data_IF_067717102006
#
_entry.id   IF_067717102006
#
_cell.length_a   1.000
_cell.length_b   1.000
_cell.length_c   1.000
_cell.angle_alpha   90.00
_cell.angle_beta   90.00
_cell.angle_gamma   90.00
#
_symmetry.space_group_name_H-M   'P 1'
#
loop_
_entity.id
_entity.type
_entity.pdbx_description
1 polymer ?
#
# COMPACT_ATOMS: atom_id res chain seq x y z
N UNK A 1 12.38 -17.59 -15.90
CA UNK A 1 12.07 -18.44 -16.17
C UNK A 1 13.64 -19.32 -16.08
N UNK A 2 13.82 -20.52 -15.45
CA UNK A 2 15.33 -20.86 -15.12
C UNK A 2 15.15 -22.43 -15.66
N UNK A 3 15.96 -22.52 -16.93
CA UNK A 3 16.08 -23.81 -17.22
C UNK A 3 16.79 -24.83 -16.90
N UNK A 4 16.88 -26.10 -16.47
CA UNK A 4 17.97 -27.02 -16.53
C UNK A 4 17.74 -27.81 -17.58
N UNK A 5 19.01 -28.39 -18.17
CA UNK A 5 19.29 -29.31 -19.42
C UNK A 5 20.54 -30.20 -19.00
N UNK A 6 20.19 -31.25 -19.14
CA UNK A 6 21.36 -32.49 -19.44
C UNK A 6 21.97 -32.53 -20.81
N UNK A 7 21.63 -32.07 -21.29
CA UNK A 7 21.81 -32.19 -23.31
C UNK A 7 23.06 -31.27 -22.85
N UNK A 8 24.40 -32.07 -23.48
CA UNK A 8 25.35 -31.24 -23.88
C UNK A 8 25.36 -30.99 -25.40
N UNK A 9 24.31 -30.34 -25.42
CA UNK A 9 24.46 -29.36 -26.86
C UNK A 9 23.89 -28.06 -26.96
N UNK A 10 24.00 -27.06 -27.79
CA UNK A 10 23.53 -25.60 -27.64
C UNK A 10 22.20 -25.85 -28.01
N UNK A 11 21.47 -25.10 -26.80
CA UNK A 11 20.06 -25.36 -27.28
C UNK A 11 19.25 -24.07 -26.94
N UNK A 12 18.36 -24.01 -28.17
CA UNK A 12 17.41 -22.86 -28.28
C UNK A 12 16.18 -22.68 -28.17
N UNK A 13 15.36 -22.27 -27.32
CA UNK A 13 14.23 -22.08 -26.89
C UNK A 13 13.82 -20.73 -28.18
N UNK A 14 12.48 -21.21 -28.04
CA UNK A 14 11.12 -20.34 -28.81
C UNK A 14 10.05 -20.21 -27.67
N UNK A 15 9.94 -19.24 -27.11
CA UNK A 15 9.27 -19.05 -26.27
C UNK A 15 7.56 -18.28 -26.33
N UNK A 16 6.15 -18.27 -26.06
CA UNK A 16 5.19 -17.82 -26.07
C UNK A 16 4.32 -18.32 -24.46
N UNK A 17 4.49 -16.74 -24.28
CA UNK A 17 3.91 -16.94 -23.04
C UNK A 17 2.46 -16.01 -22.93
N UNK A 18 0.91 -16.61 -22.82
CA UNK A 18 0.26 -16.22 -22.71
C UNK A 18 -0.62 -15.73 -21.57
N UNK A 19 -1.04 -14.69 -21.09
CA UNK A 19 -2.36 -14.10 -19.96
C UNK A 19 -3.04 -13.90 -20.08
N UNK A 20 -4.55 -14.58 -19.62
CA UNK A 20 -5.92 -14.62 -19.96
C UNK A 20 -6.23 -13.77 -18.51
N UNK A 21 -7.01 -12.51 -18.53
CA UNK A 21 -8.20 -12.60 -17.75
C UNK A 21 -9.40 -12.93 -18.23
N UNK A 22 -9.95 -13.98 -17.24
CA UNK A 22 -11.34 -14.76 -17.83
C UNK A 22 -12.55 -13.72 -18.06
N UNK A 23 -12.54 -13.19 -16.70
CA UNK A 23 -13.70 -12.48 -16.22
C UNK A 23 -14.23 -11.23 -16.97
N UNK A 24 -13.05 -10.31 -17.75
CA UNK A 24 -12.89 -9.10 -18.78
C UNK A 24 -12.71 -9.28 -20.31
N UNK A 25 -11.99 -10.79 -20.13
CA UNK A 25 -11.87 -11.20 -21.41
C UNK A 25 -10.15 -10.69 -22.10
N UNK A 26 -9.71 -9.85 -21.53
CA UNK A 26 -8.20 -9.11 -21.74
C UNK A 26 -7.39 -10.49 -21.98
N UNK A 27 -6.55 -10.60 -22.65
CA UNK A 27 -5.24 -11.31 -22.91
C UNK A 27 -3.84 -10.45 -23.45
N UNK A 28 -2.68 -10.47 -23.16
CA UNK A 28 -1.51 -10.59 -23.37
C UNK A 28 -0.76 -11.92 -23.90
N UNK A 29 0.24 -11.56 -25.10
CA UNK A 29 1.11 -12.58 -25.31
C UNK A 29 2.36 -11.50 -25.48
N UNK A 30 3.38 -12.73 -24.91
CA UNK A 30 4.80 -11.95 -24.91
C UNK A 30 5.76 -13.42 -26.00
N UNK A 31 6.51 -13.23 -26.62
CA UNK A 31 7.57 -14.13 -27.75
C UNK A 31 8.90 -13.74 -27.16
N UNK A 32 9.54 -14.99 -26.84
CA UNK A 32 10.58 -15.05 -26.42
C UNK A 32 11.61 -16.07 -27.19
N UNK A 33 12.81 -15.61 -27.59
CA UNK A 33 13.81 -16.52 -28.11
C UNK A 33 14.90 -16.41 -27.43
N UNK A 34 16.23 -17.44 -27.16
CA UNK A 34 17.21 -17.34 -26.19
C UNK A 34 17.75 -18.52 -26.60
N UNK A 35 19.39 -18.75 -26.97
CA UNK A 35 19.78 -19.64 -26.27
C UNK A 35 20.43 -19.87 -24.97
N UNK A 36 19.75 -21.13 -24.48
CA UNK A 36 20.05 -21.12 -22.62
C UNK A 36 21.20 -21.96 -22.10
N UNK A 37 21.98 -22.51 -23.82
CA UNK A 37 23.30 -23.15 -22.97
C UNK A 37 24.06 -21.97 -22.24
N UNK A 38 24.78 -21.01 -22.77
CA UNK A 38 24.86 -19.49 -21.90
C UNK A 38 24.47 -19.24 -20.89
N UNK A 39 23.21 -18.85 -21.14
CA UNK A 39 22.16 -18.20 -20.07
C UNK A 39 21.01 -19.28 -20.07
N UNK A 40 20.97 -19.80 -19.10
CA UNK A 40 19.77 -20.69 -18.81
C UNK A 40 18.33 -19.97 -17.52
N UNK A 41 18.49 -18.60 -17.83
CA UNK A 41 17.61 -17.56 -17.27
C UNK A 41 16.67 -16.74 -18.63
N UNK A 42 15.41 -17.54 -18.68
CA UNK A 42 15.13 -16.80 -19.60
C UNK A 42 14.29 -15.40 -18.81
N UNK A 43 14.54 -14.19 -19.21
CA UNK A 43 13.67 -13.32 -18.79
C UNK A 43 12.45 -12.75 -19.49
N UNK A 44 11.53 -12.39 -19.52
CA UNK A 44 10.18 -11.95 -20.29
C UNK A 44 10.06 -10.61 -20.34
N UNK A 45 10.21 -9.98 -21.66
CA UNK A 45 10.29 -8.42 -21.48
C UNK A 45 8.76 -7.80 -21.27
N UNK A 46 8.97 -6.83 -20.67
CA UNK A 46 7.58 -6.28 -20.04
C UNK A 46 7.03 -7.55 -19.20
N UNK A 47 7.21 -8.38 -18.28
CA UNK A 47 6.20 -9.39 -17.48
C UNK A 47 5.06 -8.25 -16.75
N UNK A 48 5.60 -7.16 -16.54
CA UNK A 48 4.61 -6.60 -15.59
C UNK A 48 3.00 -6.45 -16.42
N UNK A 49 3.60 -6.19 -18.20
CA UNK A 49 1.71 -6.28 -18.64
C UNK A 49 0.98 -6.98 -18.66
N UNK A 50 1.83 -8.71 -18.23
CA UNK A 50 1.13 -10.07 -18.50
C UNK A 50 0.45 -10.13 -17.21
N UNK A 51 1.31 -9.19 -15.94
CA UNK A 51 0.18 -9.33 -14.68
C UNK A 51 -0.49 -8.78 -14.98
N UNK A 52 -0.93 -7.12 -15.11
CA UNK A 52 -1.68 -6.17 -14.78
C UNK A 52 -2.91 -6.54 -15.26
N UNK A 53 -3.01 -7.14 -16.57
CA UNK A 53 -4.45 -7.50 -16.73
C UNK A 53 -5.10 -8.10 -15.37
N UNK A 54 -4.57 -8.60 -14.52
CA UNK A 54 -5.32 -9.51 -13.42
C UNK A 54 -5.45 -10.99 -13.80
N UNK A 55 -4.37 -11.71 -14.72
CA UNK A 55 -4.96 -12.76 -15.35
C UNK A 55 -5.40 -13.72 -14.84
N UNK A 56 -6.54 -14.73 -14.68
CA UNK A 56 -6.70 -15.95 -13.79
C UNK A 56 -5.65 -17.11 -14.31
N UNK A 57 -5.37 -17.08 -15.54
CA UNK A 57 -3.80 -17.40 -16.12
C UNK A 57 -2.90 -17.43 -16.80
N UNK A 58 -1.82 -17.76 -16.48
CA UNK A 58 -0.48 -17.78 -17.25
C UNK A 58 0.06 -18.66 -18.15
N UNK A 59 0.36 -19.04 -19.17
CA UNK A 59 0.46 -20.15 -19.77
C UNK A 59 1.78 -20.13 -20.84
N UNK A 60 3.07 -20.69 -20.42
CA UNK A 60 3.78 -20.41 -21.66
C UNK A 60 4.11 -22.28 -22.24
N UNK A 61 4.33 -21.72 -23.32
CA UNK A 61 4.53 -22.64 -24.38
C UNK A 61 5.53 -22.72 -25.18
N UNK A 62 6.13 -23.68 -26.33
CA UNK A 62 7.30 -23.53 -27.20
C UNK A 62 7.98 -24.50 -27.88
N UNK A 63 9.11 -24.36 -28.19
CA UNK A 63 10.37 -25.63 -28.54
C UNK A 63 11.11 -25.14 -28.54
N UNK A 64 12.21 -26.38 -28.70
CA UNK A 64 13.73 -26.12 -27.70
C UNK A 64 14.05 -26.92 -29.61
N UNK A 65 15.06 -26.35 -29.81
CA UNK A 65 16.07 -26.73 -31.16
C UNK A 65 17.38 -26.82 -30.17
N UNK A 66 17.76 -28.10 -30.23
CA UNK A 66 19.25 -28.69 -29.75
C UNK A 66 20.37 -28.59 -30.73
N UNK A 67 21.35 -28.30 -31.07
CA UNK A 67 22.49 -28.33 -31.93
C UNK A 67 22.52 -26.94 -32.34
N UNK A 68 23.50 -26.68 -33.03
CA UNK A 68 23.70 -26.01 -34.20
C UNK A 68 24.99 -26.98 -35.03
N UNK A 69 25.50 -26.08 -36.12
CA UNK A 69 25.88 -26.43 -37.67
C UNK A 69 27.29 -26.93 -37.02
N UNK A 70 28.49 -25.75 -36.14
CA UNK A 70 29.28 -25.82 -35.68
C UNK A 70 29.52 -26.90 -34.58
N UNK A 71 28.53 -27.84 -33.84
CA UNK A 71 28.40 -28.65 -32.91
C UNK A 71 28.15 -29.78 -33.41
N UNK A 72 28.40 -31.02 -33.25
CA UNK A 72 28.65 -32.35 -33.24
C UNK A 72 28.33 -32.73 -31.64
N UNK A 73 27.48 -33.73 -31.91
CA UNK A 73 26.85 -34.48 -30.50
C UNK A 73 25.80 -35.31 -30.80
N UNK A 74 25.22 -36.00 -29.32
CA UNK A 74 24.42 -37.10 -29.54
C UNK A 74 23.26 -36.65 -28.41
N UNK A 75 21.84 -36.92 -28.85
CA UNK A 75 21.09 -36.70 -27.50
C UNK A 75 20.73 -38.46 -27.24
N UNK A 76 20.76 -38.25 -26.37
CA UNK A 76 20.48 -40.06 -25.60
C UNK A 76 18.99 -40.00 -24.90
N UNK A 77 18.46 -40.77 -24.92
CA UNK A 77 16.74 -40.77 -24.41
C UNK A 77 16.39 -40.68 -22.74
N UNK A 78 17.53 -40.41 -22.49
CA UNK A 78 17.44 -40.00 -21.16
C UNK A 78 18.16 -38.20 -20.77
N UNK A 79 18.22 -38.01 -21.31
CA UNK A 79 18.58 -36.51 -21.82
C UNK A 79 17.44 -35.90 -21.44
N UNK A 80 17.07 -34.71 -20.73
CA UNK A 80 16.33 -33.82 -20.03
C UNK A 80 16.33 -32.48 -20.36
N UNK A 81 15.20 -31.65 -20.26
CA UNK A 81 15.25 -30.31 -20.26
C UNK A 81 13.76 -29.77 -19.32
N UNK A 82 13.93 -29.50 -18.54
CA UNK A 82 13.09 -28.74 -17.79
C UNK A 82 13.55 -26.98 -17.55
N UNK A 83 12.39 -26.61 -17.17
CA UNK A 83 11.83 -25.19 -16.79
C UNK A 83 11.12 -24.57 -15.63
N UNK A 84 11.73 -23.99 -14.81
CA UNK A 84 10.86 -23.63 -13.67
C UNK A 84 10.34 -22.02 -13.77
N UNK A 85 9.06 -21.51 -13.93
CA UNK A 85 8.45 -20.49 -14.17
C UNK A 85 8.74 -20.16 -12.81
N UNK A 86 9.33 -18.90 -12.22
CA UNK A 86 9.06 -18.24 -10.51
C UNK A 86 8.24 -16.97 -11.12
N UNK A 87 6.88 -17.10 -10.54
CA UNK A 87 6.73 -15.76 -10.83
C UNK A 87 6.62 -14.85 -9.29
N UNK A 88 6.90 -13.60 -9.82
CA UNK A 88 7.31 -13.05 -8.57
C UNK A 88 6.90 -10.90 -9.15
N UNK A 89 5.59 -10.70 -8.58
CA UNK A 89 4.89 -9.65 -8.61
C UNK A 89 5.04 -9.08 -7.13
N UNK A 90 5.78 -8.61 -6.75
CA UNK A 90 5.33 -7.41 -5.73
C UNK A 90 4.12 -6.45 -6.12
N UNK A 91 3.23 -6.69 -5.00
CA UNK A 91 1.95 -5.59 -5.41
C UNK A 91 2.49 -3.91 -5.41
N UNK A 92 2.46 -3.37 -6.42
CA UNK A 92 2.96 -1.46 -6.60
C UNK A 92 1.43 -1.20 -6.99
N UNK A 93 1.02 -0.28 -6.16
CA UNK A 93 -0.06 0.93 -6.87
C UNK A 93 0.63 2.29 -7.08
N UNK A 94 0.36 3.18 -8.04
CA UNK A 94 0.69 4.42 -8.53
C UNK A 94 -0.92 4.98 -7.48
N UNK A 95 0.16 5.31 -6.78
CA UNK A 95 -1.16 6.61 -6.31
C UNK A 95 -1.30 8.03 -6.91
N UNK A 96 -2.52 8.85 -7.06
CA UNK A 96 -2.06 10.21 -7.95
C UNK A 96 -1.56 11.17 -6.89
N UNK A 97 -1.08 12.32 -7.09
CA UNK A 97 -0.52 12.61 -5.89
C UNK A 97 -1.69 14.03 -5.61
N UNK A 98 -2.02 14.41 -4.38
CA UNK A 98 -2.38 14.82 -3.46
C UNK A 98 -4.11 13.54 -3.24
N UNK A 99 -3.57 12.22 -3.81
CA UNK A 99 -4.58 11.57 -3.21
C UNK A 99 -4.89 11.45 -1.79
N UNK A 100 -6.11 11.17 -1.45
CA UNK A 100 -6.88 10.78 0.15
C UNK A 100 -6.74 9.48 0.23
N UNK A 101 -6.12 8.57 1.70
CA UNK A 101 -5.93 7.49 1.75
C UNK A 101 -7.11 7.66 3.05
N UNK A 102 -8.42 6.74 3.25
CA UNK A 102 -9.39 7.08 4.36
C UNK A 102 -9.44 5.34 4.69
N UNK A 103 -9.57 4.81 5.68
CA UNK A 103 -10.65 3.36 6.05
C UNK A 103 -11.86 4.11 6.43
N UNK A 104 -12.58 3.17 6.27
CA UNK A 104 -14.13 3.08 6.69
C UNK A 104 -14.48 4.09 7.93
N UNK A 105 -15.27 5.02 7.62
CA UNK A 105 -15.45 5.11 8.82
C UNK A 105 -15.62 4.89 10.45
N UNK A 106 -15.43 4.81 11.90
CA UNK A 106 -15.92 4.56 12.86
C UNK A 106 -16.56 5.00 13.74
N UNK A 107 -17.95 4.75 14.07
CA UNK A 107 -18.59 5.19 15.18
C UNK A 107 -17.67 5.23 16.07
N UNK A 108 -17.74 6.55 17.16
CA UNK A 108 -16.87 6.88 18.11
C UNK A 108 -17.65 7.35 19.39
N UNK A 109 -18.82 7.75 19.38
CA UNK A 109 -19.42 7.49 20.32
C UNK A 109 -21.21 7.16 20.11
N UNK A 110 -21.53 6.18 20.53
CA UNK A 110 -23.25 5.68 20.61
C UNK A 110 -24.41 7.10 20.92
N UNK A 111 -24.90 7.14 20.47
CA UNK A 111 -26.42 8.48 20.64
C UNK A 111 -26.78 7.97 22.52
N UNK A 112 -26.77 9.33 22.61
CA UNK A 112 -26.45 9.36 24.06
C UNK A 112 -25.34 9.13 24.88
N UNK A 113 -24.61 8.43 24.52
CA UNK A 113 -23.60 8.26 25.07
C UNK A 113 -22.56 9.34 25.51
N UNK A 114 -21.14 9.28 25.84
CA UNK A 114 -20.59 10.71 26.31
C UNK A 114 -18.89 9.70 26.78
N UNK A 115 -17.96 9.95 25.61
CA UNK A 115 -16.35 9.90 26.23
C UNK A 115 -16.30 10.55 27.49
N UNK A 116 -17.23 10.91 28.65
CA UNK A 116 -16.80 11.44 29.85
C UNK A 116 -15.60 12.48 30.01
N UNK A 117 -15.60 13.21 28.82
CA UNK A 117 -14.23 14.63 29.19
C UNK A 117 -15.06 15.38 29.89
N UNK A 118 -14.45 15.89 30.80
CA UNK A 118 -14.88 17.14 31.94
C UNK A 118 -14.93 18.44 31.25
N UNK A 119 -15.85 19.04 31.73
CA UNK A 119 -15.91 20.53 31.24
C UNK A 119 -14.72 21.64 31.72
N UNK A 120 -13.94 21.16 32.63
CA UNK A 120 -12.75 21.85 33.10
C UNK A 120 -11.37 21.48 32.60
N UNK A 121 -11.09 20.79 31.77
CA UNK A 121 -10.03 20.77 30.60
C UNK A 121 -10.10 21.79 30.24
N UNK A 122 -8.74 22.35 30.16
CA UNK A 122 -8.41 23.82 29.18
C UNK A 122 -8.42 23.19 27.81
N UNK A 123 -6.64 22.31 27.92
CA UNK A 123 -5.88 21.39 26.75
C UNK A 123 -5.24 20.38 27.28
N UNK A 124 -5.33 19.60 26.37
CA UNK A 124 -4.46 18.47 26.51
C UNK A 124 -3.29 18.55 25.47
N UNK A 125 -2.39 17.79 24.97
CA UNK A 125 -1.39 17.60 24.43
C UNK A 125 -1.08 16.29 24.12
N UNK A 126 -1.14 15.87 22.98
CA UNK A 126 -1.10 14.20 22.55
C UNK A 126 0.17 14.09 22.33
N UNK A 127 1.10 12.79 22.41
CA UNK A 127 2.34 12.83 22.29
C UNK A 127 2.50 11.84 21.13
N UNK A 128 2.44 11.96 19.86
CA UNK A 128 2.63 10.87 18.81
C UNK A 128 4.08 10.66 18.41
N UNK A 129 4.26 9.27 18.24
CA UNK A 129 4.96 8.57 17.27
C UNK A 129 4.80 8.02 15.74
N UNK A 130 5.33 8.60 14.86
CA UNK A 130 5.61 8.53 13.68
C UNK A 130 6.80 7.38 13.32
N UNK A 131 5.90 5.88 12.47
CA UNK A 131 6.95 5.49 11.34
C UNK A 131 6.23 5.19 10.04
N UNK A 132 7.03 6.44 9.31
CA UNK A 132 6.53 6.26 7.91
C UNK A 132 7.42 5.57 7.42
N UNK A 133 7.31 4.48 6.51
CA UNK A 133 8.00 3.26 5.60
C UNK A 133 7.30 4.00 4.59
N UNK A 134 6.53 4.90 3.84
CA UNK A 134 6.26 4.75 2.13
C UNK A 134 7.45 5.69 1.77
N UNK A 135 7.22 5.54 0.43
CA UNK A 135 8.44 6.24 -0.71
C UNK A 135 7.91 7.44 -0.67
N UNK A 136 6.47 8.33 0.08
CA UNK A 136 6.64 9.46 -0.17
C UNK A 136 6.08 9.81 1.28
N UNK A 137 5.96 11.35 1.13
CA UNK A 137 5.35 11.77 2.22
C UNK A 137 3.85 12.17 2.91
N UNK A 138 3.16 12.24 3.99
CA UNK A 138 1.81 12.60 4.19
C UNK A 138 2.04 13.30 5.02
N UNK A 139 0.43 13.85 4.61
CA UNK A 139 -0.51 14.73 6.27
C UNK A 139 -1.26 13.89 6.33
N UNK A 140 -1.94 13.76 7.68
CA UNK A 140 -2.61 13.24 8.26
C UNK A 140 -4.01 14.50 8.92
N UNK A 141 -4.88 14.17 8.75
CA UNK A 141 -6.13 14.45 9.47
C UNK A 141 -6.93 13.71 10.46
N UNK A 142 -7.76 14.42 11.04
CA UNK A 142 -8.73 13.52 11.38
C UNK A 142 -10.30 14.34 11.78
N UNK A 143 -10.79 13.47 11.11
CA UNK A 143 -12.34 14.23 10.66
C UNK A 143 -14.05 13.37 11.80
N UNK A 144 -14.28 14.52 12.36
CA UNK A 144 -15.71 13.96 12.74
C UNK A 144 -16.81 14.30 11.87
N UNK A 145 -18.11 13.56 12.33
CA UNK A 145 -19.02 13.96 11.90
C UNK A 145 -20.43 13.18 12.93
N UNK A 146 -21.87 13.63 12.72
CA UNK A 146 -22.67 13.12 13.49
C UNK A 146 -22.96 11.62 13.10
N UNK A 147 -22.94 11.13 11.96
CA UNK A 147 -22.78 9.89 11.31
C UNK A 147 -22.00 9.27 10.25
N UNK A 148 -21.86 8.66 9.68
CA UNK A 148 -21.12 8.09 8.39
C UNK A 148 -21.39 8.55 7.29
N UNK A 149 -22.86 8.85 6.86
CA UNK A 149 -23.08 9.15 5.33
C UNK A 149 -22.75 10.73 5.81
N UNK A 150 -22.63 11.86 6.76
CA UNK A 150 -22.05 13.21 6.54
C UNK A 150 -20.46 13.19 6.44
N UNK A 151 -20.06 12.05 6.64
CA UNK A 151 -18.86 11.84 5.93
C UNK A 151 -18.31 11.70 4.51
N UNK A 152 -19.45 10.75 3.98
CA UNK A 152 -19.49 10.67 2.73
C UNK A 152 -19.96 12.05 1.88
N UNK A 153 -20.83 13.02 2.73
CA UNK A 153 -21.02 13.89 1.96
C UNK A 153 -20.33 14.92 2.22
N UNK A 154 -19.06 15.22 2.78
CA UNK A 154 -18.64 16.13 3.42
C UNK A 154 -18.73 16.93 4.17
N UNK A 155 -19.87 16.41 4.84
CA UNK A 155 -20.47 17.27 6.20
C UNK A 155 -19.52 17.08 7.09
N UNK A 156 -18.58 17.31 7.82
CA UNK A 156 -17.45 16.98 8.55
C UNK A 156 -16.80 17.88 9.23
N UNK A 157 -16.50 17.78 10.43
CA UNK A 157 -15.42 18.57 11.37
C UNK A 157 -14.27 18.22 11.69
N UNK A 158 -13.01 19.35 11.45
CA UNK A 158 -12.03 18.62 11.50
C UNK A 158 -11.41 18.74 13.35
N UNK A 159 -11.17 17.76 13.75
CA UNK A 159 -10.89 17.15 15.04
C UNK A 159 -9.11 17.70 15.08
N UNK A 160 -8.66 16.95 14.17
CA UNK A 160 -6.71 16.92 13.82
C UNK A 160 -6.72 17.61 12.18
N UNK A 161 -5.73 18.40 12.01
CA UNK A 161 -5.01 18.73 10.97
C UNK A 161 -3.51 19.19 11.36
N UNK A 162 -2.98 19.33 10.07
CA UNK A 162 -1.57 19.74 9.76
C UNK A 162 0.08 18.82 10.37
N UNK A 163 -0.47 17.81 10.73
CA UNK A 163 0.43 16.62 11.13
C UNK A 163 1.04 16.06 9.70
N UNK A 164 2.33 16.76 9.14
CA UNK A 164 2.54 16.05 7.85
C UNK A 164 3.99 15.11 8.46
N UNK A 165 4.78 14.54 7.28
CA UNK A 165 5.99 14.61 7.84
C UNK A 165 5.99 13.83 6.45
N UNK A 166 7.50 13.64 6.31
CA UNK A 166 8.29 12.96 4.81
C UNK A 166 8.39 11.52 4.49
N UNK A 167 9.12 11.13 3.66
CA UNK A 167 9.06 9.98 3.16
C UNK A 167 9.90 9.30 4.06
N UNK A 168 10.06 7.85 4.61
CA UNK A 168 10.79 6.70 5.16
C UNK A 168 11.28 7.17 6.60
N UNK A 169 10.24 8.52 7.06
CA UNK A 169 10.42 9.24 8.02
C UNK A 169 9.87 8.33 9.65
N UNK A 170 10.90 8.47 10.88
CA UNK A 170 10.69 8.37 12.27
C UNK A 170 10.28 9.98 12.81
N UNK A 171 9.08 10.43 13.00
CA UNK A 171 9.15 11.14 14.13
C UNK A 171 8.34 11.06 15.12
N UNK A 172 8.69 12.06 16.24
CA UNK A 172 8.29 12.30 17.84
C UNK A 172 7.28 13.61 17.35
N UNK A 173 5.89 13.90 17.47
CA UNK A 173 5.75 15.36 17.44
C UNK A 173 4.34 14.94 18.34
N UNK A 174 3.62 16.59 19.03
CA UNK A 174 3.11 16.79 20.13
C UNK A 174 1.72 17.36 19.21
N UNK A 175 0.89 17.05 19.23
CA UNK A 175 -0.64 17.48 18.92
C UNK A 175 -1.20 18.57 20.12
N UNK A 176 -1.82 19.29 20.03
CA UNK A 176 -2.93 20.12 20.65
C UNK A 176 -4.26 20.02 20.54
N UNK A 177 -5.02 19.50 21.67
CA UNK A 177 -6.28 19.75 21.43
C UNK A 177 -6.70 20.82 22.20
N UNK A 178 -7.19 22.20 21.98
CA UNK A 178 -8.38 23.14 22.35
C UNK A 178 -9.46 22.81 22.81
N UNK A 179 -10.52 23.94 22.90
CA UNK A 179 -11.50 23.68 23.56
C UNK A 179 -12.81 23.45 22.39
N UNK A 180 -12.36 23.84 21.57
CA UNK A 180 -13.13 23.45 20.35
C UNK A 180 -12.90 22.01 19.85
N UNK A 181 -11.70 21.57 19.58
CA UNK A 181 -11.42 20.49 19.66
C UNK A 181 -12.46 18.95 20.77
N UNK A 182 -12.10 19.45 22.04
CA UNK A 182 -13.15 18.87 23.16
C UNK A 182 -14.43 19.12 23.05
N UNK A 183 -15.11 20.23 22.35
CA UNK A 183 -16.56 20.37 21.96
C UNK A 183 -16.73 19.31 20.61
N UNK A 184 -16.04 18.98 20.09
CA UNK A 184 -15.92 18.20 19.20
C UNK A 184 -16.30 16.63 19.90
N UNK A 185 -15.19 16.40 20.25
CA UNK A 185 -15.52 15.13 21.11
C UNK A 185 -16.58 14.56 22.05
N UNK A 186 -16.87 15.61 22.53
CA UNK A 186 -18.03 15.79 23.32
C UNK A 186 -19.58 15.53 22.83
N UNK A 187 -19.47 15.57 21.68
CA UNK A 187 -20.67 15.36 20.80
C UNK A 187 -20.95 13.72 20.65
N UNK A 188 -22.17 13.45 20.67
CA UNK A 188 -23.26 12.24 20.63
C UNK A 188 -24.32 12.49 18.98
N UNK A 189 -24.62 11.47 18.52
CA UNK A 189 -23.35 10.40 18.39
C UNK A 189 -22.78 11.27 17.78
N UNK A 190 -21.34 10.22 17.73
CA UNK A 190 -20.03 10.91 16.64
C UNK A 190 -19.45 10.17 16.17
N UNK A 191 -18.87 9.97 14.99
CA UNK A 191 -18.26 9.09 14.38
C UNK A 191 -16.56 9.90 13.65
N UNK A 192 -16.02 8.96 13.44
CA UNK A 192 -14.57 9.33 13.21
C UNK A 192 -13.76 8.78 12.04
N UNK A 193 -13.12 9.57 11.10
CA UNK A 193 -12.46 8.81 10.44
C UNK A 193 -11.10 9.48 10.15
N UNK A 194 -10.07 8.90 10.38
CA UNK A 194 -8.42 9.67 9.60
C UNK A 194 -8.34 9.32 8.15
N UNK A 195 -7.78 10.31 7.75
CA UNK A 195 -7.35 11.00 6.16
C UNK A 195 -6.10 11.39 6.18
N UNK A 196 -5.79 10.55 5.34
CA UNK A 196 -4.49 10.50 4.66
C UNK A 196 -3.72 10.98 3.67
N UNK A 197 -3.93 12.23 3.52
CA UNK A 197 -3.37 12.77 1.96
C UNK A 197 -1.97 12.99 1.96
N UNK A 198 -1.93 12.06 0.46
CA UNK A 198 0.03 11.67 -0.20
C UNK A 198 0.08 13.51 -0.48
N UNK A 199 1.78 13.60 0.07
CA UNK A 199 1.80 14.50 -0.59
C UNK A 199 3.73 13.73 -1.17
N UNK A 200 3.27 14.59 -2.37
CA UNK A 200 4.74 13.96 -3.46
C UNK A 200 5.26 15.48 -3.48
N UNK A 201 6.71 15.00 -3.79
CA UNK A 201 7.76 16.80 -3.98
C UNK A 201 7.84 17.35 -5.80
N UNK A 202 6.93 16.67 -6.47
CA UNK A 202 6.96 17.10 -7.72
C UNK A 202 5.65 16.95 -8.26
N UNK A 203 4.12 16.65 -7.20
CA UNK A 203 3.04 16.61 -7.81
C UNK A 203 2.83 15.31 -8.71
N UNK A 204 4.08 14.26 -8.62
CA UNK A 204 3.63 13.40 -9.59
C UNK A 204 3.45 11.76 -9.13
N UNK A 205 2.66 11.27 -9.37
CA UNK A 205 1.80 10.01 -8.91
C UNK A 205 3.18 9.17 -7.75
N UNK A 206 2.79 8.70 -7.07
CA UNK A 206 3.89 7.88 -6.03
C UNK A 206 3.80 6.77 -6.16
N UNK A 207 4.27 5.58 -5.73
CA UNK A 207 4.57 4.33 -5.61
C UNK A 207 4.31 3.77 -4.21
N UNK A 208 3.14 3.09 -3.70
CA UNK A 208 3.00 2.59 -2.58
C UNK A 208 2.86 0.85 -2.98
N UNK A 209 3.72 0.07 -2.10
CA UNK A 209 4.11 -1.51 -2.05
C UNK A 209 3.15 -1.96 -1.01
N UNK A 210 2.59 -2.80 -1.55
CA UNK A 210 1.62 -4.01 -0.45
C UNK A 210 2.81 -4.34 0.95
N UNK A 211 3.65 -3.84 1.24
CA UNK A 211 4.40 -4.22 1.81
C UNK A 211 4.98 -2.44 3.15
N UNK A 212 4.81 -1.87 2.75
CA UNK A 212 4.95 -0.69 2.81
C UNK A 212 3.93 -0.24 3.81
N UNK A 213 4.28 0.37 5.63
CA UNK A 213 3.48 0.56 6.58
C UNK A 213 3.28 1.85 6.84
N UNK A 214 2.40 2.52 7.44
CA UNK A 214 2.38 3.54 8.10
C UNK A 214 2.06 3.62 9.57
N UNK A 215 2.59 3.35 10.61
CA UNK A 215 2.40 3.35 11.86
C UNK A 215 2.36 4.50 13.00
N UNK A 216 1.19 5.17 13.69
CA UNK A 216 1.23 5.94 14.09
C UNK A 216 0.79 5.93 15.73
N UNK A 217 1.40 5.98 16.46
CA UNK A 217 1.32 5.29 18.10
C UNK A 217 1.37 6.74 18.81
N UNK A 218 -0.15 6.51 19.53
CA UNK A 218 -0.25 7.74 20.58
C UNK A 218 0.59 7.46 22.02
N UNK A 219 1.73 7.99 22.43
CA UNK A 219 3.01 7.61 23.14
C UNK A 219 2.54 8.40 24.80
N UNK A 220 1.30 9.48 24.53
CA UNK A 220 1.28 9.88 26.30
C UNK A 220 0.41 11.20 25.34
N UNK A 221 -0.56 11.19 27.03
CA UNK A 221 -1.29 12.84 27.03
C UNK A 221 -0.60 13.50 28.37
N UNK A 222 -1.24 14.28 28.03
CA UNK A 222 -0.91 15.69 29.28
C UNK A 222 -1.98 16.27 28.83
N UNK A 223 -2.91 16.97 29.90
CA UNK A 223 -3.70 18.00 30.02
C UNK A 223 -3.68 18.62 31.46
N UNK A 224 -4.52 19.97 30.74
CA UNK A 224 -4.52 21.30 32.25
C UNK A 224 -5.66 21.32 32.15
N UNK A 225 -6.41 21.65 33.70
CA UNK A 225 -7.13 21.38 33.95
C UNK A 225 -7.50 22.65 35.09
N UNK A 226 -8.57 23.74 35.00
CA UNK A 226 -9.01 24.83 35.70
C UNK A 226 -9.34 24.44 36.91
N UNK A 227 -8.99 24.70 38.14
CA UNK A 227 -9.54 24.42 39.65
C UNK A 227 -10.07 25.64 40.12
N UNK A 228 -9.95 26.71 39.43
CA UNK A 228 -10.65 27.72 40.00
C UNK A 228 -12.19 28.06 40.09
N UNK A 229 -12.91 27.02 40.04
CA UNK A 229 -14.58 26.84 40.43
C UNK A 229 -14.91 26.16 41.78
N UNK A 230 -13.34 25.59 41.89
CA UNK A 230 -13.18 24.56 43.14
C UNK A 230 -13.13 25.46 44.39
N UNK A 231 -12.48 26.91 44.18
CA UNK A 231 -11.76 27.76 45.11
C UNK A 231 -13.18 28.67 45.44
N UNK A 232 -14.30 28.72 44.49
CA UNK A 232 -15.85 29.31 45.20
C UNK A 232 -16.54 29.07 46.29
N UNK A 233 -16.00 27.92 46.96
CA UNK A 233 -17.66 27.47 48.01
C UNK A 233 -16.76 27.89 49.45
N UNK A 234 -16.14 29.00 50.03
CA UNK A 234 -16.80 29.12 51.39
C UNK A 234 -17.23 30.47 51.84
#
# INVERSE_FOLDING_TARGET
>A
IDFSSSINLPVYLDLIISAYNDTNGDSIVKNVSQNIHANPSVQIPDASSLINIRPDRIIARGSARVGDLDSVGTVASDDSLSGIMNVRAPLMFIVDADAVISPDPAELVEQGDSLGIPDDILDAALILKIDNQWGFGASVSVILAPDSLSIENGEVDTLLSGFTFNSDASIVDTIYLDQDAFQLLKRSPSWIQPQVKVISDSNTPVKFLSTDTLTVTIDGISSSIDLSSLVSSD
#
